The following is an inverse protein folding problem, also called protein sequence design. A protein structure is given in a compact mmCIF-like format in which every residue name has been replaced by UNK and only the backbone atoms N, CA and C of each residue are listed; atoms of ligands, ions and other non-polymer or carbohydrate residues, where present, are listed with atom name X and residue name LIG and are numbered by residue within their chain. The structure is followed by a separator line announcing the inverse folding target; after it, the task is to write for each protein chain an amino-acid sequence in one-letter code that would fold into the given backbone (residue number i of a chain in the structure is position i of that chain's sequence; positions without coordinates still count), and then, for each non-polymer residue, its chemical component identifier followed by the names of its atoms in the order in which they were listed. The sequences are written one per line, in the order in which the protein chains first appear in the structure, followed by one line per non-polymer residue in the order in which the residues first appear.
data_IF_229404345277
#
_entry.id   IF_229404345277
#
_cell.length_a   1.000
_cell.length_b   1.000
_cell.length_c   1.000
_cell.angle_alpha   90.00
_cell.angle_beta   90.00
_cell.angle_gamma   90.00
#
_symmetry.space_group_name_H-M   'P 1'
#
loop_
_entity.id
_entity.type
_entity.pdbx_description
1 polymer ?
#
# COMPACT_ATOMS: atom_id res chain seq x y z
N UNK A 1 24.59 11.42 -23.83
CA UNK A 1 24.96 11.05 -25.58
C UNK A 1 26.00 11.22 -26.06
N UNK A 2 27.06 12.17 -25.85
CA UNK A 2 28.50 11.74 -26.18
C UNK A 2 29.06 10.35 -26.07
N UNK A 3 28.99 10.21 -24.70
CA UNK A 3 28.97 8.77 -24.40
C UNK A 3 28.73 7.62 -24.61
N UNK A 4 27.33 7.67 -25.09
CA UNK A 4 26.59 6.43 -25.96
C UNK A 4 27.17 6.54 -27.22
N UNK A 5 27.27 7.71 -27.74
CA UNK A 5 27.96 7.66 -29.50
C UNK A 5 28.93 7.02 -29.65
N UNK A 6 30.77 7.49 -28.79
CA UNK A 6 31.59 7.08 -28.23
C UNK A 6 31.04 5.23 -28.46
N UNK A 7 30.57 4.70 -26.81
CA UNK A 7 30.16 3.22 -26.88
C UNK A 7 29.64 2.66 -28.53
N UNK A 8 28.32 3.43 -29.03
CA UNK A 8 28.30 3.15 -30.50
C UNK A 8 29.12 2.71 -31.76
N UNK A 9 30.24 3.60 -31.40
CA UNK A 9 31.13 3.76 -32.60
C UNK A 9 32.07 2.63 -32.53
N UNK A 10 32.44 2.25 -30.90
CA UNK A 10 33.40 1.13 -30.63
C UNK A 10 32.89 0.18 -31.11
N UNK A 11 31.85 -0.13 -30.98
CA UNK A 11 30.70 -1.38 -30.67
C UNK A 11 30.61 -1.90 -32.31
N UNK A 12 30.79 -0.33 -33.30
CA UNK A 12 30.55 -0.54 -34.53
C UNK A 12 32.48 -1.49 -35.19
N UNK A 13 33.30 -0.53 -34.76
CA UNK A 13 34.00 -1.25 -34.92
C UNK A 13 34.72 -2.58 -34.70
N UNK A 14 34.26 -3.08 -33.69
CA UNK A 14 34.01 -4.56 -33.34
C UNK A 14 33.32 -4.78 -34.39
N UNK A 15 32.33 -4.81 -35.02
CA UNK A 15 31.74 -5.39 -36.03
C UNK A 15 32.08 -5.22 -36.84
N UNK A 16 32.90 -4.57 -37.22
CA UNK A 16 33.77 -4.68 -39.07
C UNK A 16 34.85 -5.13 -38.60
N UNK A 17 35.96 -5.72 -37.37
CA UNK A 17 36.61 -6.01 -37.60
C UNK A 17 36.38 -7.51 -37.03
N UNK A 18 37.12 -8.37 -38.22
CA UNK A 18 36.99 -9.77 -38.72
C UNK A 18 37.67 -10.56 -37.27
N UNK A 19 38.13 -10.43 -36.93
CA UNK A 19 39.11 -10.73 -35.30
C UNK A 19 38.48 -10.19 -34.35
N UNK A 20 37.13 -9.70 -34.52
CA UNK A 20 36.85 -9.37 -32.67
C UNK A 20 36.19 -10.20 -32.38
N UNK A 21 36.39 -10.65 -30.48
CA UNK A 21 36.19 -11.71 -29.59
C UNK A 21 34.47 -11.63 -29.23
N UNK A 22 34.14 -12.55 -28.66
CA UNK A 22 33.06 -12.29 -27.94
C UNK A 22 33.17 -11.63 -26.61
N UNK A 23 34.19 -11.88 -25.80
CA UNK A 23 34.47 -10.81 -24.90
C UNK A 23 34.51 -9.73 -25.21
N UNK A 24 35.55 -8.64 -26.25
CA UNK A 24 35.42 -7.63 -26.34
C UNK A 24 33.89 -6.95 -26.70
N UNK A 25 33.10 -7.59 -27.98
CA UNK A 25 31.80 -7.16 -27.82
C UNK A 25 31.27 -7.23 -26.67
N UNK A 26 30.92 -8.14 -25.33
CA UNK A 26 30.80 -7.80 -24.06
C UNK A 26 30.97 -6.61 -23.33
N UNK A 27 32.24 -6.37 -22.95
CA UNK A 27 32.52 -5.30 -22.65
C UNK A 27 32.04 -4.06 -23.46
N UNK A 28 32.13 -3.91 -24.72
CA UNK A 28 31.12 -2.67 -24.81
C UNK A 28 29.60 -2.92 -24.67
N UNK A 29 29.30 -4.17 -24.88
CA UNK A 29 27.87 -3.92 -24.69
C UNK A 29 27.34 -3.38 -22.77
N UNK A 30 28.26 -4.29 -22.07
CA UNK A 30 28.01 -3.75 -20.65
C UNK A 30 28.31 -2.36 -20.43
N UNK A 31 29.07 -1.66 -20.97
CA UNK A 31 29.37 0.00 -21.19
C UNK A 31 28.12 0.83 -21.79
N UNK A 32 27.38 0.02 -22.46
CA UNK A 32 25.82 0.88 -23.39
C UNK A 32 25.04 0.13 -22.33
N UNK A 33 24.94 -1.01 -21.98
CA UNK A 33 23.62 -1.34 -20.81
C UNK A 33 23.28 -0.19 -19.98
N UNK A 34 24.65 0.86 -19.35
CA UNK A 34 24.60 1.78 -18.82
C UNK A 34 23.49 3.12 -19.18
N UNK A 35 23.50 3.05 -20.25
CA UNK A 35 22.10 4.14 -20.76
C UNK A 35 20.92 3.35 -21.27
N UNK A 36 20.65 2.48 -19.80
CA UNK A 36 19.06 1.83 -20.20
C UNK A 36 18.88 1.28 -21.44
N UNK A 37 19.90 0.30 -22.56
CA UNK A 37 19.81 -0.85 -23.05
C UNK A 37 19.80 -1.82 -22.22
N UNK A 38 18.76 -2.70 -21.92
CA UNK A 38 19.11 -3.42 -20.79
C UNK A 38 19.32 -4.88 -22.24
N UNK A 39 19.24 -4.96 -23.40
CA UNK A 39 19.16 -5.99 -24.35
C UNK A 39 20.94 -6.00 -24.30
N UNK A 40 22.16 -5.17 -23.65
CA UNK A 40 23.22 -5.09 -23.83
C UNK A 40 23.52 -5.55 -22.47
N UNK A 41 22.63 -6.29 -21.02
CA UNK A 41 22.74 -6.92 -20.39
C UNK A 41 22.68 -8.40 -20.81
N UNK A 42 21.72 -8.68 -21.73
CA UNK A 42 21.65 -10.22 -22.20
C UNK A 42 22.84 -11.01 -22.78
N UNK A 43 23.46 -12.16 -21.97
CA UNK A 43 24.65 -12.65 -22.62
C UNK A 43 24.38 -12.53 -23.70
N UNK A 44 25.73 -12.48 -24.37
CA UNK A 44 25.97 -12.64 -25.85
C UNK A 44 26.67 -14.05 -25.87
N UNK A 45 25.49 -15.04 -26.47
CA UNK A 45 26.02 -16.21 -27.25
C UNK A 45 27.53 -16.32 -27.02
N UNK A 46 28.69 -17.49 -26.54
CA UNK A 46 29.63 -17.85 -27.09
C UNK A 46 31.03 -17.17 -26.13
N UNK A 47 32.06 -18.37 -25.48
CA UNK A 47 32.78 -17.89 -25.00
C UNK A 47 34.02 -16.22 -25.28
N UNK A 48 34.38 -16.32 -24.46
CA UNK A 48 35.11 -14.82 -24.74
C UNK A 48 36.35 -14.62 -25.79
N UNK A 49 36.78 -16.24 -25.58
CA UNK A 49 37.72 -16.42 -26.55
C UNK A 49 37.34 -16.42 -28.24
N UNK A 50 35.74 -17.00 -28.34
CA UNK A 50 35.64 -17.06 -29.87
C UNK A 50 35.48 -15.49 -30.35
N UNK A 51 35.56 -15.84 -31.97
CA UNK A 51 35.51 -15.10 -33.16
C UNK A 51 34.38 -14.67 -32.59
N UNK A 52 33.63 -13.63 -33.05
CA UNK A 52 32.64 -12.94 -33.28
C UNK A 52 32.21 -13.10 -34.78
N UNK A 53 32.70 -13.68 -35.63
CA UNK A 53 32.43 -13.56 -37.10
C UNK A 53 31.03 -13.16 -37.60
N UNK A 54 30.96 -12.86 -38.55
CA UNK A 54 29.48 -12.11 -39.41
C UNK A 54 28.52 -13.43 -39.88
N UNK A 55 27.20 -13.09 -38.62
CA UNK A 55 25.94 -13.91 -38.80
C UNK A 55 26.06 -14.88 -37.70
N UNK A 56 26.95 -14.98 -36.73
CA UNK A 56 26.70 -15.76 -35.39
C UNK A 56 25.92 -15.17 -35.07
N UNK A 57 25.13 -15.35 -33.78
CA UNK A 57 24.36 -15.47 -32.75
C UNK A 57 24.85 -14.48 -31.96
N UNK A 58 25.96 -14.03 -31.67
CA UNK A 58 26.96 -12.85 -31.18
C UNK A 58 27.13 -11.94 -31.68
N UNK A 59 27.25 -11.71 -33.06
CA UNK A 59 27.22 -10.68 -33.87
C UNK A 59 26.08 -10.06 -34.62
N UNK A 60 24.80 -10.95 -34.68
CA UNK A 60 23.34 -10.66 -35.12
C UNK A 60 22.90 -10.11 -33.69
N UNK A 61 22.93 -10.23 -32.38
CA UNK A 61 22.96 -9.68 -31.35
C UNK A 61 23.86 -8.46 -31.07
N UNK A 62 24.79 -7.95 -31.55
CA UNK A 62 25.44 -6.75 -31.19
C UNK A 62 25.09 -5.78 -32.02
N UNK A 63 24.58 -6.68 -33.25
CA UNK A 63 24.41 -6.07 -34.26
C UNK A 63 23.07 -5.39 -34.04
N UNK A 64 22.30 -5.53 -33.69
CA UNK A 64 20.53 -5.53 -33.00
C UNK A 64 20.76 -4.17 -32.35
N UNK A 65 21.92 -4.29 -31.25
CA UNK A 65 22.02 -3.25 -30.45
C UNK A 65 22.36 -2.43 -30.41
N UNK A 66 23.48 -2.60 -31.79
CA UNK A 66 24.28 -1.34 -32.59
C UNK A 66 22.98 -0.58 -32.97
N UNK A 67 22.12 -1.23 -33.67
CA UNK A 67 21.03 -0.13 -34.21
C UNK A 67 20.08 0.18 -34.08
N UNK A 68 19.73 -0.26 -32.44
CA UNK A 68 18.88 0.15 -31.41
C UNK A 68 19.43 1.82 -30.69
N UNK A 69 21.01 1.53 -30.27
CA UNK A 69 21.62 2.48 -30.49
C UNK A 69 21.35 3.51 -31.25
N UNK A 70 21.67 3.57 -32.47
CA UNK A 70 21.68 4.09 -33.34
C UNK A 70 20.52 4.73 -33.51
N UNK A 71 19.53 4.62 -33.42
CA UNK A 71 17.89 4.93 -33.80
C UNK A 71 17.78 6.09 -32.74
N UNK A 72 18.60 5.85 -30.70
CA UNK A 72 18.26 6.91 -30.11
C UNK A 72 18.70 7.36 -30.14
N UNK A 73 20.17 7.70 -30.63
CA UNK A 73 21.31 8.74 -30.82
C UNK A 73 20.54 9.57 -32.10
N UNK A 74 19.97 9.37 -32.90
CA UNK A 74 19.35 9.98 -33.85
C UNK A 74 18.12 10.40 -33.54
N UNK A 75 17.33 10.28 -32.40
CA UNK A 75 16.02 10.61 -31.97
C UNK A 75 16.68 11.76 -30.50
N UNK A 76 17.23 11.16 -30.00
CA UNK A 76 18.01 12.39 -29.02
C UNK A 76 18.59 13.49 -30.01
N UNK A 77 19.29 13.38 -31.10
CA UNK A 77 19.80 14.49 -31.79
C UNK A 77 18.65 15.71 -32.45
N UNK A 78 17.39 14.65 -32.78
CA UNK A 78 16.22 15.64 -33.65
C UNK A 78 15.92 16.61 -32.61
N UNK A 79 15.63 16.09 -31.09
CA UNK A 79 15.30 16.99 -29.80
C UNK A 79 16.34 18.12 -29.11
N UNK A 80 17.65 17.99 -30.39
CA UNK A 80 18.75 18.91 -29.82
C UNK A 80 18.12 20.57 -29.91
N UNK A 81 17.79 20.78 -31.00
CA UNK A 81 17.59 21.97 -31.67
C UNK A 81 16.29 22.92 -31.06
N UNK A 82 16.50 23.86 -30.27
CA UNK A 82 15.16 24.42 -29.40
C UNK A 82 14.79 25.18 -30.75
N UNK A 83 13.50 25.47 -30.84
CA UNK A 83 12.54 26.27 -31.62
C UNK A 83 12.62 27.55 -30.97
N UNK A 84 12.76 28.52 -31.67
CA UNK A 84 12.78 29.99 -31.20
C UNK A 84 11.44 30.36 -30.79
N UNK A 85 11.36 30.81 -29.41
CA UNK A 85 9.91 31.28 -28.59
C UNK A 85 9.38 30.07 -27.71
N UNK A 86 9.85 28.90 -27.42
CA UNK A 86 9.15 27.31 -26.98
C UNK A 86 8.94 28.43 -25.80
N UNK A 87 7.63 27.65 -25.21
CA UNK A 87 7.24 27.80 -24.29
C UNK A 87 7.69 26.48 -22.85
N UNK A 88 7.65 27.37 -21.58
CA UNK A 88 8.33 26.47 -20.84
C UNK A 88 8.39 25.25 -20.34
N UNK A 89 6.48 24.70 -21.19
CA UNK A 89 6.28 23.32 -20.74
C UNK A 89 6.64 22.47 -22.19
N UNK A 90 6.55 23.21 -23.38
CA UNK A 90 6.92 22.80 -24.18
C UNK A 90 8.94 22.01 -24.70
N UNK A 91 9.30 23.18 -23.74
CA UNK A 91 10.75 22.94 -23.76
C UNK A 91 11.14 21.86 -22.35
N UNK A 92 10.34 21.73 -21.31
CA UNK A 92 10.29 20.21 -20.88
C UNK A 92 10.37 19.03 -21.40
N UNK A 93 8.99 19.36 -21.73
CA UNK A 93 8.42 18.31 -22.92
C UNK A 93 9.85 17.36 -23.95
N UNK A 94 10.23 18.23 -24.84
CA UNK A 94 11.11 18.43 -25.24
C UNK A 94 12.15 17.43 -24.50
N UNK A 95 12.86 18.37 -23.84
CA UNK A 95 13.71 17.77 -22.91
C UNK A 95 13.56 16.67 -22.28
N UNK A 96 12.64 15.90 -22.29
CA UNK A 96 11.90 14.91 -21.43
C UNK A 96 12.59 13.74 -22.40
N UNK A 97 11.47 14.12 -23.97
CA UNK A 97 12.19 12.96 -25.10
C UNK A 97 13.47 13.21 -25.91
N UNK A 98 13.68 13.89 -25.08
CA UNK A 98 15.95 14.06 -25.43
C UNK A 98 16.22 12.79 -24.89
N UNK A 99 16.04 12.76 -23.33
CA UNK A 99 16.73 12.06 -22.18
C UNK A 99 16.13 10.76 -22.06
N UNK A 100 15.30 10.32 -22.67
CA UNK A 100 14.55 9.45 -22.74
C UNK A 100 15.20 8.34 -23.69
N UNK A 101 14.97 9.36 -25.30
CA UNK A 101 16.17 8.68 -26.40
C UNK A 101 17.03 8.08 -25.78
N UNK A 102 18.00 8.58 -25.16
CA UNK A 102 19.34 8.16 -25.03
C UNK A 102 19.47 6.96 -23.58
N UNK A 103 18.43 7.06 -22.52
CA UNK A 103 18.12 6.43 -21.21
C UNK A 103 16.94 5.70 -21.39
N UNK A 104 16.40 5.38 -22.52
CA UNK A 104 15.39 4.90 -22.53
C UNK A 104 13.97 5.18 -21.99
N UNK A 105 12.70 4.55 -22.38
CA UNK A 105 11.68 5.25 -22.07
C UNK A 105 11.26 5.37 -20.46
N UNK A 106 11.77 4.38 -19.70
CA UNK A 106 11.65 4.37 -18.29
C UNK A 106 12.39 5.52 -17.58
N UNK A 107 13.60 6.41 -18.39
CA UNK A 107 13.71 7.34 -17.44
C UNK A 107 12.81 8.91 -16.82
N UNK A 108 13.07 9.01 -15.87
CA UNK A 108 12.48 9.83 -15.19
C UNK A 108 13.30 11.40 -14.67
N UNK A 109 13.15 12.42 -15.18
CA UNK A 109 14.02 13.35 -14.84
C UNK A 109 13.25 13.86 -12.94
N UNK A 110 14.17 14.05 -12.08
CA UNK A 110 14.06 14.26 -11.00
C UNK A 110 13.62 15.79 -10.95
N UNK A 111 12.79 16.49 -10.57
CA UNK A 111 12.82 17.65 -10.06
C UNK A 111 13.64 17.94 -8.88
N UNK A 112 14.50 19.24 -9.38
CA UNK A 112 15.28 19.68 -7.76
C UNK A 112 14.55 20.25 -7.25
N UNK A 113 14.15 20.40 -5.54
CA UNK A 113 13.93 21.14 -4.46
C UNK A 113 14.96 21.62 -3.48
N UNK A 114 13.72 22.13 -2.79
CA UNK A 114 14.66 22.35 -1.48
C UNK A 114 13.50 21.76 -0.17
N UNK A 115 13.95 21.39 0.60
CA UNK A 115 13.37 20.74 1.72
C UNK A 115 12.98 21.92 2.84
N UNK A 116 11.36 22.43 3.02
CA UNK A 116 11.28 23.15 3.91
C UNK A 116 11.23 22.80 5.14
N UNK A 117 11.38 20.96 5.07
CA UNK A 117 11.64 20.31 6.71
C UNK A 117 13.12 20.24 7.67
N UNK A 118 13.94 20.66 6.06
CA UNK A 118 15.04 20.39 6.57
C UNK A 118 15.75 20.52 7.39
N UNK A 119 15.86 21.18 8.91
CA UNK A 119 15.98 21.15 10.20
C UNK A 119 15.46 19.99 10.66
N UNK A 120 14.73 19.48 10.49
CA UNK A 120 13.75 18.40 11.41
C UNK A 120 14.31 17.27 10.66
N UNK A 121 14.41 16.63 9.74
CA UNK A 121 15.28 15.82 8.62
C UNK A 121 16.43 15.84 9.15
N UNK A 122 17.14 17.19 9.31
CA UNK A 122 18.94 16.57 9.48
C UNK A 122 18.88 16.43 10.66
N UNK A 123 18.24 16.86 12.26
CA UNK A 123 18.07 16.44 13.78
C UNK A 123 17.85 14.67 13.57
N UNK A 124 17.16 14.31 12.56
CA UNK A 124 16.61 13.19 12.92
C UNK A 124 17.36 12.36 12.34
N UNK A 125 18.08 12.19 11.03
CA UNK A 125 19.15 11.40 10.11
C UNK A 125 20.38 11.34 11.27
N UNK A 126 20.84 12.42 11.72
CA UNK A 126 22.00 12.15 13.00
C UNK A 126 21.33 11.97 14.11
N UNK A 127 20.56 11.14 14.45
CA UNK A 127 20.02 10.88 16.04
C UNK A 127 19.80 9.53 15.86
N UNK A 128 20.89 9.18 17.15
CA UNK A 128 21.39 7.57 17.09
C UNK A 128 19.72 7.03 18.23
N UNK A 129 19.11 7.72 18.66
CA UNK A 129 17.88 7.74 20.10
C UNK A 129 17.09 7.33 18.95
N UNK A 130 16.68 7.62 17.77
CA UNK A 130 15.55 7.00 16.92
C UNK A 130 15.68 5.48 16.54
N UNK A 131 17.05 4.87 16.51
CA UNK A 131 17.16 3.73 16.89
C UNK A 131 17.22 2.58 17.61
N UNK A 132 16.85 3.52 18.49
CA UNK A 132 16.90 2.80 20.36
C UNK A 132 18.39 2.44 20.58
N UNK A 133 18.29 0.82 20.97
CA UNK A 133 19.30 -0.24 21.07
C UNK A 133 19.67 -0.65 19.25
N UNK A 134 19.39 -0.73 18.87
CA UNK A 134 19.05 -1.91 17.25
C UNK A 134 19.57 -0.77 16.33
N UNK A 135 20.56 -0.58 15.59
CA UNK A 135 21.22 0.22 14.47
C UNK A 135 20.91 -0.38 13.46
N UNK A 136 20.09 -2.02 13.30
CA UNK A 136 19.85 -2.48 12.22
C UNK A 136 18.07 -2.16 12.10
N UNK A 137 17.73 -1.39 13.18
CA UNK A 137 16.27 -1.37 13.19
C UNK A 137 15.34 -0.94 12.08
N UNK A 138 16.10 -0.05 10.91
CA UNK A 138 15.25 0.56 9.75
C UNK A 138 15.71 -0.91 8.55
N UNK A 139 16.67 -1.57 8.58
CA UNK A 139 16.70 -2.31 7.90
C UNK A 139 15.44 -3.91 8.12
N UNK A 140 15.60 -4.07 9.35
CA UNK A 140 14.72 -4.97 9.85
C UNK A 140 13.33 -4.71 9.26
N UNK A 141 12.63 -3.09 9.50
CA UNK A 141 11.30 -2.58 8.86
C UNK A 141 11.19 -2.92 7.84
N UNK A 142 12.77 -2.39 6.90
CA UNK A 142 12.48 -2.42 5.66
C UNK A 142 12.35 -3.92 5.36
N UNK A 143 12.84 -4.59 5.69
CA UNK A 143 12.47 -6.45 5.16
C UNK A 143 11.47 -6.77 5.73
N UNK A 144 10.59 -6.28 6.39
CA UNK A 144 9.44 -6.54 6.64
C UNK A 144 8.28 -5.76 5.79
N UNK A 145 9.08 -4.49 5.72
CA UNK A 145 7.56 -3.91 4.78
C UNK A 145 7.48 -4.69 3.33
N UNK A 146 8.84 -5.29 2.80
CA UNK A 146 8.77 -5.55 1.46
C UNK A 146 7.27 -6.43 1.16
N UNK A 147 7.42 -6.93 1.96
CA UNK A 147 6.56 -8.67 2.42
C UNK A 147 5.11 -8.07 1.57
N UNK A 148 4.73 -6.82 1.95
CA UNK A 148 3.69 -6.34 1.59
C UNK A 148 3.37 -4.57 1.22
N UNK A 149 4.46 -3.98 0.44
CA UNK A 149 4.75 -3.51 -0.46
C UNK A 149 5.55 -3.32 -1.40
N UNK A 150 4.98 -3.90 -2.40
CA UNK A 150 5.55 -4.12 -4.01
C UNK A 150 6.83 -3.25 -4.32
N UNK A 151 6.38 -1.82 -4.25
CA UNK A 151 7.49 -0.88 -4.36
C UNK A 151 8.59 -0.78 -3.56
N UNK A 152 8.62 -1.10 -2.66
CA UNK A 152 9.72 -1.35 -1.16
C UNK A 152 10.91 -2.67 -1.97
N UNK A 153 9.67 -3.25 -1.83
CA UNK A 153 10.40 -4.82 -2.65
C UNK A 153 11.46 -4.70 -4.08
N UNK A 154 10.65 -3.53 -4.50
CA UNK A 154 11.48 -3.82 -5.95
C UNK A 154 12.62 -2.55 -6.13
N UNK A 155 12.68 -1.97 -5.28
CA UNK A 155 13.45 -0.88 -4.42
C UNK A 155 14.90 -1.67 -3.77
N UNK A 156 14.38 -2.37 -3.38
CA UNK A 156 16.01 -3.32 -2.81
C UNK A 156 16.26 -4.32 -2.84
N UNK A 157 15.38 -5.00 -4.12
CA UNK A 157 16.24 -5.99 -4.69
C UNK A 157 17.80 -5.70 -5.79
N UNK A 158 17.76 -4.92 -6.38
CA UNK A 158 18.93 -4.67 -6.55
C UNK A 158 19.93 -4.45 -5.84
N UNK A 159 19.71 -3.54 -4.42
CA UNK A 159 20.91 -3.66 -3.58
C UNK A 159 21.14 -5.34 -2.89
N UNK A 160 20.45 -5.96 -3.04
CA UNK A 160 20.65 -7.42 -2.11
C UNK A 160 21.48 -8.09 -3.30
N UNK A 161 20.83 -7.83 -5.03
CA UNK A 161 21.88 -8.37 -5.37
C UNK A 161 23.60 -7.65 -5.68
N UNK A 162 23.52 -6.59 -5.50
CA UNK A 162 25.03 -6.03 -5.23
C UNK A 162 25.61 -6.73 -4.08
N UNK A 163 25.32 -6.77 -2.95
CA UNK A 163 25.65 -7.34 -2.28
C UNK A 163 25.78 -8.68 -2.04
N UNK A 164 25.50 -9.31 -2.82
CA UNK A 164 25.83 -11.07 -3.09
C UNK A 164 26.83 -10.94 -4.18
N UNK A 165 26.79 -9.60 -5.39
CA UNK A 165 28.00 -9.95 -6.05
C UNK A 165 29.02 -9.39 -5.55
N UNK A 166 28.84 -9.04 -3.99
CA UNK A 166 30.59 -8.04 -3.35
C UNK A 166 30.80 -6.92 -4.02
N UNK A 167 30.23 -5.61 -4.63
CA UNK A 167 30.25 -4.82 -5.53
C UNK A 167 30.36 -3.68 -4.90
N UNK A 168 29.98 -3.98 -3.42
CA UNK A 168 30.46 -2.72 -1.66
C UNK A 168 29.23 -1.88 -1.83
N UNK A 169 28.18 -1.87 -2.57
CA UNK A 169 26.83 -1.09 -2.41
C UNK A 169 25.60 -1.73 -1.75
N UNK A 170 25.42 -1.25 -1.10
CA UNK A 170 24.62 -1.38 0.12
C UNK A 170 22.74 -0.95 0.11
N UNK A 171 22.07 -1.46 1.18
CA UNK A 171 21.46 -0.81 1.83
C UNK A 171 22.02 0.56 2.99
N UNK A 172 21.75 1.26 2.83
CA UNK A 172 22.41 2.80 3.66
C UNK A 172 21.32 3.78 4.19
N UNK A 173 20.57 3.01 5.19
CA UNK A 173 18.99 3.63 5.92
C UNK A 173 18.97 4.64 6.99
N UNK A 174 18.94 5.90 6.90
CA UNK A 174 18.64 6.80 7.38
C UNK A 174 17.15 7.51 8.20
N UNK A 175 16.84 7.34 9.11
CA UNK A 175 15.39 7.38 9.79
C UNK A 175 15.16 8.54 10.29
N UNK A 176 14.42 9.35 10.26
CA UNK A 176 13.71 10.84 10.54
C UNK A 176 12.42 11.00 10.98
N UNK A 177 12.06 11.98 11.49
CA UNK A 177 10.91 12.51 11.54
C UNK A 177 10.42 14.01 11.70
N UNK A 178 9.12 14.72 10.90
CA UNK A 178 8.65 16.07 11.06
C UNK A 178 7.79 15.66 11.45
N UNK A 179 6.82 16.95 12.83
CA UNK A 179 8.46 17.63 13.09
C UNK A 179 9.48 16.90 14.07
N UNK A 180 10.45 17.11 14.05
CA UNK A 180 11.47 16.14 14.99
C UNK A 180 11.46 16.50 16.17
N UNK A 181 11.23 15.24 17.29
CA UNK A 181 11.21 14.83 18.68
C UNK A 181 12.10 14.06 18.95
N UNK A 182 13.18 15.27 19.91
CA UNK A 182 14.36 14.50 20.18
C UNK A 182 13.85 13.61 21.46
N UNK A 183 14.53 12.42 21.88
CA UNK A 183 14.59 11.60 22.82
C UNK A 183 13.84 10.61 22.67
N UNK A 184 12.73 10.26 21.61
CA UNK A 184 11.90 9.09 21.55
C UNK A 184 12.50 7.92 20.48
N UNK A 185 12.14 7.16 20.45
CA UNK A 185 12.26 5.93 19.19
C UNK A 185 11.51 6.76 18.16
N UNK A 186 11.97 5.96 17.35
CA UNK A 186 11.15 5.86 15.69
C UNK A 186 9.70 5.26 15.87
N UNK A 187 8.98 6.09 15.34
CA UNK A 187 7.82 5.45 15.80
C UNK A 187 7.34 4.03 15.04
N UNK A 188 8.10 3.30 13.83
CA UNK A 188 8.10 2.34 13.46
C UNK A 188 8.63 0.93 14.17
N UNK A 189 9.02 1.86 15.66
CA UNK A 189 9.78 0.67 16.19
C UNK A 189 8.26 0.49 17.42
N UNK A 190 8.70 -0.93 17.97
CA UNK A 190 7.52 -1.38 19.47
C UNK A 190 7.61 -0.11 20.09
N UNK A 191 6.42 0.43 20.00
CA UNK A 191 5.68 1.41 21.52
C UNK A 191 5.77 0.95 22.74
N UNK A 192 7.00 1.35 23.79
CA UNK A 192 7.27 0.61 24.85
C UNK A 192 5.81 1.18 26.01
N UNK A 193 5.44 0.51 26.24
CA UNK A 193 4.38 0.61 27.47
C UNK A 193 4.44 1.59 28.41
N UNK A 194 5.75 1.94 28.57
CA UNK A 194 5.82 2.75 29.69
C UNK A 194 5.66 4.24 29.49
N UNK A 195 5.04 4.75 28.14
CA UNK A 195 4.82 5.66 27.77
C UNK A 195 5.73 6.95 26.79
N UNK A 196 6.74 6.03 27.02
CA UNK A 196 8.41 6.80 26.13
C UNK A 196 7.99 6.97 24.31
N UNK A 197 6.73 6.56 24.13
CA UNK A 197 6.33 6.49 22.68
C UNK A 197 5.91 8.10 22.08
N UNK A 198 6.49 8.21 20.85
CA UNK A 198 5.80 9.44 20.18
C UNK A 198 4.52 9.38 19.83
N UNK A 199 3.94 10.50 20.16
CA UNK A 199 2.06 10.59 19.57
C UNK A 199 2.58 10.53 18.06
N UNK A 200 1.91 9.55 17.13
CA UNK A 200 1.97 9.88 15.85
C UNK A 200 0.86 10.58 15.28
N UNK A 201 0.30 11.87 15.99
CA UNK A 201 -0.58 12.55 15.29
C UNK A 201 -0.03 13.30 14.93
N UNK A 202 -0.18 13.87 13.47
CA UNK A 202 0.25 14.75 12.78
C UNK A 202 2.01 14.59 12.71
N UNK A 203 2.32 13.47 12.65
CA UNK A 203 3.96 12.88 12.37
C UNK A 203 4.04 12.40 11.27
N UNK A 204 5.25 12.83 10.34
CA UNK A 204 5.69 12.19 9.16
C UNK A 204 6.90 11.55 9.49
N UNK A 205 6.73 10.11 9.34
CA UNK A 205 7.84 9.56 9.26
C UNK A 205 8.30 9.37 8.23
N UNK A 206 10.00 8.95 7.58
CA UNK A 206 10.75 9.03 6.52
C UNK A 206 11.56 7.98 7.04
N UNK A 207 12.04 7.13 6.26
CA UNK A 207 13.11 6.91 5.56
C UNK A 207 13.93 7.25 4.14
N UNK A 208 15.25 6.84 4.50
CA UNK A 208 15.96 7.75 3.32
C UNK A 208 17.29 6.43 3.00
N UNK A 209 17.33 6.01 1.62
CA UNK A 209 18.18 5.09 1.31
C UNK A 209 19.47 6.27 0.80
N UNK A 210 20.42 6.33 1.16
CA UNK A 210 21.82 6.63 0.81
C UNK A 210 22.05 8.33 2.16
N UNK A 211 21.57 8.17 3.53
CA UNK A 211 21.42 9.11 4.37
C UNK A 211 22.54 9.67 5.12
N UNK A 212 23.61 9.52 4.69
CA UNK A 212 24.76 9.76 5.37
C UNK A 212 25.66 10.44 4.25
N UNK A 213 25.46 10.93 3.19
CA UNK A 213 25.56 11.33 2.09
C UNK A 213 24.89 12.49 1.39
N UNK A 214 23.96 12.70 2.07
CA UNK A 214 23.02 14.07 1.72
C UNK A 214 22.93 15.08 2.45
N UNK A 215 23.04 16.36 2.07
CA UNK A 215 23.41 17.44 2.45
C UNK A 215 21.68 18.20 1.99
N UNK A 216 21.33 18.61 3.48
CA UNK A 216 20.18 18.71 3.30
C UNK A 216 20.02 20.57 3.41
N UNK A 217 21.08 20.89 3.10
CA UNK A 217 20.86 22.49 3.08
C UNK A 217 20.94 23.05 1.89
N UNK A 218 21.29 22.27 0.96
CA UNK A 218 21.68 22.01 -0.40
C UNK A 218 20.18 21.60 -1.39
N UNK A 219 20.27 22.35 -2.51
CA UNK A 219 18.97 21.36 -3.33
C UNK A 219 18.87 20.09 -4.14
N UNK A 220 18.05 19.29 -3.14
CA UNK A 220 17.95 17.93 -3.38
C UNK A 220 17.14 17.41 -4.79
N UNK A 221 17.52 15.87 -4.95
CA UNK A 221 16.51 15.73 -5.86
C UNK A 221 16.44 14.31 -5.22
N UNK A 222 15.83 13.25 -5.58
CA UNK A 222 15.07 12.09 -4.78
C UNK A 222 14.16 11.41 -5.51
N UNK A 223 13.78 9.98 -5.45
CA UNK A 223 12.89 8.98 -5.91
C UNK A 223 12.32 9.02 -4.60
N UNK A 224 10.57 9.39 -4.65
CA UNK A 224 9.89 8.62 -3.80
C UNK A 224 9.90 7.07 -4.40
N UNK A 225 9.50 6.39 -3.13
CA UNK A 225 9.77 5.08 -3.50
C UNK A 225 8.04 4.48 -3.66
N UNK A 226 7.73 5.01 -2.15
CA UNK A 226 6.29 4.47 -1.45
C UNK A 226 6.07 5.63 -0.68
N UNK A 227 4.51 5.98 -0.65
CA UNK A 227 3.65 6.65 0.21
C UNK A 227 3.09 5.97 1.36
N UNK A 228 2.45 5.82 2.09
CA UNK A 228 0.97 5.91 2.78
C UNK A 228 0.84 6.36 4.35
N UNK A 229 -0.51 6.78 4.53
CA UNK A 229 -0.83 7.45 5.56
C UNK A 229 -1.33 6.09 7.18
N UNK A 230 -1.01 5.48 7.74
CA UNK A 230 -1.03 5.01 9.04
C UNK A 230 -2.12 5.55 10.06
N UNK A 231 -3.06 4.51 10.59
CA UNK A 231 -3.92 5.04 11.83
C UNK A 231 -3.43 4.36 12.89
N UNK A 232 -3.27 4.94 14.02
CA UNK A 232 -2.45 4.20 14.96
C UNK A 232 -3.23 4.81 15.75
N UNK A 233 -3.87 3.74 16.17
CA UNK A 233 -5.10 4.10 17.42
C UNK A 233 -4.57 4.32 18.75
N UNK A 234 -5.16 5.62 19.23
CA UNK A 234 -4.61 5.73 20.94
C UNK A 234 -4.78 4.35 21.61
N UNK A 235 -3.71 4.74 22.66
CA UNK A 235 -3.61 3.83 24.01
C UNK A 235 -5.10 3.59 24.83
N UNK A 236 -5.83 4.48 24.76
CA UNK A 236 -7.10 4.02 25.08
C UNK A 236 -8.33 4.41 24.23
N UNK A 237 -8.89 3.82 23.74
CA UNK A 237 -10.32 4.14 23.12
C UNK A 237 -11.50 3.97 23.92
N UNK A 238 -12.66 4.65 23.73
CA UNK A 238 -14.04 4.12 24.04
C UNK A 238 -14.59 3.28 23.20
N UNK A 239 -14.81 1.80 23.57
CA UNK A 239 -15.12 1.11 22.81
C UNK A 239 -16.41 0.54 23.01
N UNK A 240 -17.37 1.01 22.13
CA UNK A 240 -19.09 -0.13 22.64
C UNK A 240 -18.85 -1.57 21.87
N UNK A 241 -19.35 -2.45 22.43
CA UNK A 241 -19.23 -3.94 22.32
C UNK A 241 -20.70 -4.31 21.95
N UNK A 242 -21.31 -4.87 20.45
CA UNK A 242 -22.43 -5.48 20.63
C UNK A 242 -22.24 -7.11 19.97
N UNK A 243 -23.20 -7.49 21.01
CA UNK A 243 -23.09 -9.18 21.01
C UNK A 243 -23.81 -9.53 19.70
N UNK A 244 -23.59 -10.07 19.02
CA UNK A 244 -24.45 -11.15 17.77
C UNK A 244 -24.89 -12.40 18.52
N UNK A 245 -26.24 -12.49 19.42
CA UNK A 245 -27.01 -13.54 20.35
C UNK A 245 -27.55 -14.19 19.03
N UNK A 246 -27.53 -15.57 18.65
CA UNK A 246 -28.57 -16.20 17.85
C UNK A 246 -29.53 -16.75 18.48
N UNK A 247 -30.71 -16.57 18.64
CA UNK A 247 -32.00 -16.97 18.83
C UNK A 247 -32.49 -18.19 18.00
N UNK A 248 -33.14 -18.63 18.86
CA UNK A 248 -33.82 -19.89 17.97
C UNK A 248 -34.85 -19.50 16.94
N UNK A 249 -35.24 -20.00 15.74
CA UNK A 249 -35.89 -19.42 14.72
C UNK A 249 -37.51 -19.42 14.67
N UNK A 250 -38.18 -19.35 16.41
CA UNK A 250 -39.14 -19.57 16.70
C UNK A 250 -39.16 -18.37 17.28
N UNK A 251 -38.81 -17.09 16.95
CA UNK A 251 -38.82 -15.81 17.90
C UNK A 251 -38.76 -14.75 16.62
N UNK A 252 -39.97 -13.91 17.15
CA UNK A 252 -40.66 -12.54 16.32
C UNK A 252 -39.20 -11.83 15.96
N UNK A 253 -38.94 -11.88 14.18
CA UNK A 253 -37.90 -10.90 13.98
C UNK A 253 -38.15 -9.41 13.59
N UNK A 254 -37.13 -8.74 15.27
CA UNK A 254 -37.28 -7.45 15.40
C UNK A 254 -38.07 -6.77 16.30
N UNK A 255 -38.51 -6.85 17.49
CA UNK A 255 -39.10 -5.91 18.67
C UNK A 255 -38.26 -4.94 19.20
N UNK A 256 -39.02 -3.88 18.61
CA UNK A 256 -39.15 -2.34 18.98
C UNK A 256 -39.87 -2.16 19.89
N UNK A 257 -39.20 -1.80 20.85
CA UNK A 257 -39.97 -0.87 22.10
C UNK A 257 -39.69 0.43 21.73
N UNK A 258 -41.25 1.22 21.78
CA UNK A 258 -41.40 2.86 21.38
C UNK A 258 -42.03 2.67 22.66
N UNK A 259 -41.20 3.02 23.44
CA UNK A 259 -41.72 4.15 25.14
C UNK A 259 -42.29 5.16 24.66
N UNK A 260 -43.76 5.70 25.06
CA UNK A 260 -44.37 6.52 25.36
C UNK A 260 -44.38 7.42 27.03
N UNK A 261 -44.38 8.52 27.04
CA UNK A 261 -44.53 8.98 28.57
C UNK A 261 -46.00 8.61 28.66
N UNK A 262 -46.14 7.82 29.71
CA UNK A 262 -47.55 7.34 30.84
C UNK A 262 -48.28 8.92 30.76
N UNK A 263 -47.78 10.27 30.91
CA UNK A 263 -48.53 11.20 31.20
C UNK A 263 -48.00 12.15 30.13
N UNK A 264 -48.23 12.27 28.97
CA UNK A 264 -47.65 13.36 27.55
C UNK A 264 -48.20 14.54 28.41
N UNK A 265 -48.51 15.28 29.04
CA UNK A 265 -47.76 16.65 29.68
C UNK A 265 -46.62 16.83 30.95
N UNK A 266 -46.20 15.70 31.01
CA UNK A 266 -45.15 16.00 31.77
C UNK A 266 -43.42 15.68 30.77
N UNK A 267 -41.95 16.04 31.04
CA UNK A 267 -41.24 15.53 31.00
C UNK A 267 -40.93 14.36 30.67
N UNK A 268 -39.85 13.86 30.40
CA UNK A 268 -39.20 12.50 30.35
C UNK A 268 -38.52 12.49 31.30
N UNK A 269 -37.75 11.25 32.53
CA UNK A 269 -37.10 11.40 33.90
C UNK A 269 -36.64 10.04 33.00
N UNK A 270 -34.91 10.14 33.56
CA UNK A 270 -34.11 8.88 33.83
C UNK A 270 -35.15 7.57 34.11
N UNK A 271 -35.62 8.37 35.62
CA UNK A 271 -36.79 7.05 36.54
C UNK A 271 -37.82 6.61 35.90
N UNK A 272 -38.58 7.30 35.11
CA UNK A 272 -39.56 7.45 34.25
C UNK A 272 -39.51 6.17 33.18
N UNK A 273 -37.88 6.38 32.34
CA UNK A 273 -38.05 5.54 31.11
C UNK A 273 -37.48 4.20 31.89
N UNK A 274 -36.85 3.81 32.98
CA UNK A 274 -36.50 2.61 33.92
C UNK A 274 -38.04 1.83 34.09
N UNK A 275 -38.86 2.82 34.85
CA UNK A 275 -39.95 2.57 34.93
C UNK A 275 -40.75 1.37 33.77
N UNK A 276 -40.99 1.99 32.62
CA UNK A 276 -41.59 1.71 31.15
C UNK A 276 -40.98 0.33 31.11
N UNK A 277 -39.25 0.58 31.18
CA UNK A 277 -38.81 -0.64 30.52
C UNK A 277 -38.95 -2.30 31.39
N UNK A 278 -39.16 -1.53 33.01
CA UNK A 278 -39.35 -2.99 33.90
C UNK A 278 -40.48 -3.27 33.12
N UNK A 279 -41.76 -2.30 33.33
CA UNK A 279 -43.04 -3.16 32.98
C UNK A 279 -43.17 -3.45 31.63
N UNK A 280 -42.73 -2.82 30.82
CA UNK A 280 -42.72 -3.82 29.50
C UNK A 280 -41.79 -4.87 29.72
N UNK A 281 -40.94 -5.34 30.44
CA UNK A 281 -40.42 -6.69 30.69
C UNK A 281 -41.21 -7.47 31.06
N UNK A 282 -42.01 -7.34 32.45
CA UNK A 282 -43.16 -7.56 33.00
C UNK A 282 -44.17 -8.28 32.29
N UNK A 283 -44.52 -7.24 31.50
CA UNK A 283 -45.50 -7.32 30.13
C UNK A 283 -44.95 -8.70 29.10
N UNK A 284 -44.13 -8.82 28.66
CA UNK A 284 -43.60 -9.69 27.75
C UNK A 284 -43.51 -10.83 28.73
N UNK A 285 -42.65 -11.44 29.48
CA UNK A 285 -43.42 -12.33 30.80
C UNK A 285 -44.90 -12.99 30.38
N UNK A 286 -45.86 -12.40 30.88
CA UNK A 286 -47.38 -12.28 30.95
C UNK A 286 -47.53 -12.35 29.52
N UNK A 287 -47.38 -12.29 28.08
CA UNK A 287 -47.61 -12.48 27.03
C UNK A 287 -46.62 -13.84 26.47
N UNK A 288 -45.47 -14.64 27.31
CA UNK A 288 -45.01 -15.68 27.12
C UNK A 288 -45.98 -16.78 27.76
N UNK A 289 -46.82 -16.34 28.37
CA UNK A 289 -47.37 -17.68 29.34
C UNK A 289 -47.91 -18.66 28.06
N UNK A 290 -47.54 -19.57 27.73
CA UNK A 290 -47.88 -20.90 27.08
C UNK A 290 -48.96 -21.96 27.96
N UNK A 291 -49.43 -22.49 26.92
CA UNK A 291 -50.39 -23.67 26.97
C UNK A 291 -50.43 -24.31 28.36
N UNK A 292 -48.93 -24.77 28.70
CA UNK A 292 -48.33 -25.52 29.46
C UNK A 292 -48.35 -24.87 31.19
N UNK A 293 -48.45 -23.68 31.11
CA UNK A 293 -48.36 -22.89 32.32
C UNK A 293 -49.48 -22.20 32.65
N UNK A 294 -50.74 -22.64 32.31
CA UNK A 294 -52.39 -22.49 32.32
C UNK A 294 -52.78 -23.54 33.21
N UNK A 295 -52.60 -24.82 33.15
CA UNK A 295 -53.13 -26.15 33.66
C UNK A 295 -54.65 -25.84 33.40
N UNK A 296 -55.27 -26.50 34.91
CA UNK A 296 -56.75 -26.13 34.57
C UNK A 296 -57.35 -25.23 34.38
N UNK A 297 -56.91 -23.51 34.68
CA UNK A 297 -57.81 -22.79 34.23
C UNK A 297 -57.79 -21.92 32.76
N UNK A 298 -56.92 -22.99 32.09
CA UNK A 298 -56.11 -22.66 30.42
C UNK A 298 -58.13 -22.80 29.67
N UNK A 299 -59.18 -23.80 30.59
CA UNK A 299 -59.87 -24.38 29.82
C UNK A 299 -60.86 -22.97 29.65
N UNK A 300 -60.78 -21.85 30.64
CA UNK A 300 -61.38 -20.59 30.79
C UNK A 300 -61.06 -19.31 30.48
N UNK A 301 -59.63 -19.39 29.35
CA UNK A 301 -59.38 -18.73 28.53
C UNK A 301 -59.29 -18.89 27.00
N UNK A 302 -60.52 -19.34 26.41
CA UNK A 302 -60.52 -19.83 25.28
C UNK A 302 -60.21 -18.58 23.65
N UNK A 303 -60.07 -17.71 24.08
CA UNK A 303 -59.77 -16.40 23.30
C UNK A 303 -57.99 -16.36 23.32
N UNK A 304 -57.17 -17.23 23.97
CA UNK A 304 -55.63 -17.22 24.05
C UNK A 304 -55.37 -18.66 22.89
N UNK A 305 -56.07 -19.35 22.96
CA UNK A 305 -55.55 -20.86 22.02
C UNK A 305 -56.32 -21.10 20.73
N UNK A 306 -55.94 -21.60 19.61
CA UNK A 306 -56.71 -22.08 18.35
C UNK A 306 -56.07 -23.63 18.60
N UNK A 307 -57.30 -24.52 18.37
CA UNK A 307 -56.95 -25.65 18.72
C UNK A 307 -56.47 -25.69 17.67
N UNK A 308 -55.21 -26.59 17.05
CA UNK A 308 -54.17 -27.02 16.17
C UNK A 308 -54.22 -28.68 16.17
N UNK A 309 -54.64 -29.70 15.22
CA UNK A 309 -54.31 -30.12 15.27
C UNK A 309 -52.80 -30.95 13.66
N UNK A 310 -52.39 -31.55 14.36
CA UNK A 310 -51.31 -31.60 12.75
C UNK A 310 -51.40 -32.98 12.05
N UNK A 311 -52.24 -33.75 13.19
CA UNK A 311 -52.33 -35.06 12.69
C UNK A 311 -54.19 -35.32 11.81
N UNK A 312 -54.48 -34.65 12.15
CA UNK A 312 -56.17 -34.56 11.41
C UNK A 312 -57.27 -35.23 11.75
N UNK A 313 -56.79 -36.74 13.39
CA UNK A 313 -57.41 -36.99 13.76
C UNK A 313 -58.70 -36.59 14.96
N UNK A 314 -58.74 -35.20 15.22
CA UNK A 314 -59.88 -34.71 15.87
C UNK A 314 -59.97 -32.91 15.13
N UNK A 315 -60.96 -32.45 16.05
CA UNK A 315 -61.26 -31.02 15.58
C UNK A 315 -60.30 -30.28 15.58
N UNK A 316 -59.50 -28.96 14.48
CA UNK A 316 -58.77 -28.35 14.33
C UNK A 316 -59.68 -26.83 13.71
N UNK A 317 -58.64 -26.37 14.43
CA UNK A 317 -59.01 -24.72 13.45
C UNK A 317 -58.39 -24.16 12.63
N UNK A 318 -58.79 -24.35 10.89
CA UNK A 318 -57.61 -24.04 10.25
C UNK A 318 -58.01 -22.62 9.85
N UNK A 319 -56.97 -21.14 10.09
CA UNK A 319 -56.95 -19.90 10.47
C UNK A 319 -56.82 -19.54 8.84
N UNK A 320 -56.71 -20.31 8.20
CA UNK A 320 -56.47 -20.02 6.59
C UNK A 320 -58.33 -19.76 6.09
N UNK A 321 -59.60 -20.26 6.55
CA UNK A 321 -60.41 -19.94 6.90
C UNK A 321 -61.29 -18.82 7.24
N UNK A 322 -60.72 -18.12 7.99
CA UNK A 322 -60.51 -17.00 8.64
C UNK A 322 -60.97 -15.49 7.89
N UNK A 323 -59.60 -15.62 7.02
CA UNK A 323 -59.60 -14.65 5.88
C UNK A 323 -60.33 -14.51 4.26
N UNK A 324 -61.33 -15.67 4.17
CA UNK A 324 -62.25 -15.65 3.56
C UNK A 324 -63.42 -14.59 3.68
N UNK A 325 -63.20 -13.37 4.10
CA UNK A 325 -64.44 -12.95 3.45
C UNK A 325 -64.29 -11.38 3.94
N UNK A 326 -63.35 -10.55 3.25
CA UNK A 326 -63.14 -8.98 3.00
C UNK A 326 -62.38 -8.65 1.55
N UNK A 327 -62.79 -9.54 0.51
CA UNK A 327 -63.19 -8.74 -0.91
C UNK A 327 -64.54 -8.69 -1.48
N UNK A 328 -65.07 -7.38 -1.04
CA UNK A 328 -66.42 -7.27 -1.59
C UNK A 328 -66.65 -5.47 -1.31
#
# INVERSE_FOLDING_TARGET
QQALAHGRNALGELLGDPDATVGSIREQLTAIATFGVSAGLVRVAGADAEVAAAGSAAYVGASAIYADVSLRLADAERERTAPAGEPEPARRERLTRRLQAVFGPGFVALPVFTAATAPDLAAGLRSPALLADDPLAAYTWVTRMERVRPALAAMTMPYRLAEVLGTGVGLELGVAHVPHASERPWVALTLADDGSGISADGLVSVVVQGAADVDLAAPLAGLLIDEWTEVVPGRTEDVALAFRYDPPDAMAPQAVLLAVPPDPAKAWTIGRLNQVLLETLDLVHLRAVGPQSLDAVGHYLPATMLAFNADGDAVSTDPNTLIATAAG
#
